data_IF_740380784521
#
_entry.id   IF_740380784521
#
_cell.length_a   1.000
_cell.length_b   1.000
_cell.length_c   1.000
_cell.angle_alpha   90.00
_cell.angle_beta   90.00
_cell.angle_gamma   90.00
#
_symmetry.space_group_name_H-M   'P 1'
#
loop_
_entity.id
_entity.type
_entity.pdbx_description
1 polymer ?
#
# COMPACT_ATOMS: atom_id res chain seq x y z
N UNK A 1 23.37 15.42 -16.59
CA UNK A 1 22.83 15.30 -15.18
C UNK A 1 21.39 14.46 -15.56
N UNK A 2 21.40 13.44 -16.71
CA UNK A 2 20.19 12.73 -16.71
C UNK A 2 19.80 12.08 -15.83
N UNK A 3 18.28 12.08 -15.29
CA UNK A 3 17.71 11.20 -14.13
C UNK A 3 17.69 9.83 -14.21
N UNK A 4 18.23 9.03 -13.19
CA UNK A 4 18.10 7.36 -13.37
C UNK A 4 17.07 6.81 -13.16
N UNK A 5 15.79 7.40 -13.42
CA UNK A 5 14.35 7.10 -12.98
C UNK A 5 13.69 7.53 -13.86
N UNK A 6 12.63 7.12 -14.25
CA UNK A 6 11.83 7.78 -15.59
C UNK A 6 10.59 8.38 -14.65
N UNK A 7 10.77 9.82 -13.93
CA UNK A 7 10.06 10.41 -13.42
C UNK A 7 8.56 10.90 -13.56
N UNK A 8 8.48 10.98 -15.26
CA UNK A 8 7.38 10.93 -15.49
C UNK A 8 6.20 9.80 -15.24
N UNK A 9 6.60 8.84 -15.55
CA UNK A 9 6.06 7.41 -15.73
C UNK A 9 5.58 7.37 -13.84
N UNK A 10 6.23 7.77 -13.07
CA UNK A 10 5.91 7.47 -11.86
C UNK A 10 5.13 8.45 -11.00
N UNK A 11 5.12 9.65 -11.51
CA UNK A 11 4.60 10.64 -10.53
C UNK A 11 3.35 11.21 -11.62
N UNK A 12 3.53 10.80 -12.86
CA UNK A 12 1.48 10.76 -14.09
C UNK A 12 1.40 9.62 -13.04
N UNK A 13 1.45 8.34 -12.44
CA UNK A 13 0.69 7.41 -12.02
C UNK A 13 0.36 7.96 -10.61
N UNK A 14 1.32 8.29 -9.28
CA UNK A 14 0.89 8.88 -8.58
C UNK A 14 -0.26 10.22 -8.41
N UNK A 15 -0.09 11.15 -9.37
CA UNK A 15 -1.33 11.86 -9.68
C UNK A 15 -2.54 11.73 -10.22
N UNK A 16 -3.08 10.00 -10.99
CA UNK A 16 -3.83 9.96 -10.77
C UNK A 16 -4.33 8.90 -9.98
N UNK A 17 -3.79 8.27 -8.76
CA UNK A 17 -4.08 8.07 -7.76
C UNK A 17 -4.63 9.00 -6.61
N UNK A 18 -3.49 10.00 -6.64
CA UNK A 18 -3.99 11.28 -5.40
C UNK A 18 -4.63 11.98 -5.84
N UNK A 19 -4.92 12.48 -7.17
CA UNK A 19 -5.28 13.83 -8.13
C UNK A 19 -4.98 15.06 -6.96
N UNK A 20 -3.36 14.91 -7.10
CA UNK A 20 -2.74 16.14 -6.61
C UNK A 20 -3.38 17.75 -7.18
N UNK A 21 -3.10 18.92 -6.84
CA UNK A 21 -3.81 20.21 -7.07
C UNK A 21 -2.68 20.71 -7.80
N UNK A 22 -1.26 20.50 -7.41
CA UNK A 22 0.09 20.77 -8.03
C UNK A 22 1.06 20.13 -8.20
N UNK A 23 2.18 20.50 -9.35
CA UNK A 23 3.45 19.22 -9.86
C UNK A 23 3.96 19.11 -8.57
N UNK A 24 4.52 17.83 -8.10
CA UNK A 24 5.50 17.33 -7.06
C UNK A 24 6.57 18.12 -7.91
N UNK A 25 7.28 18.89 -6.72
CA UNK A 25 8.68 19.75 -6.73
C UNK A 25 9.35 18.63 -6.82
N UNK A 26 11.01 18.76 -7.51
CA UNK A 26 12.01 18.05 -7.88
C UNK A 26 12.76 19.29 -7.24
N UNK A 27 13.39 18.54 -5.80
CA UNK A 27 14.37 19.84 -5.16
C UNK A 27 16.41 19.11 -5.27
N UNK A 28 17.35 19.61 -6.20
CA UNK A 28 18.46 19.19 -6.33
C UNK A 28 19.71 20.63 -5.29
N UNK A 29 20.37 20.19 -4.84
CA UNK A 29 21.17 20.50 -4.11
C UNK A 29 22.50 20.74 -4.92
N UNK A 30 23.18 21.77 -5.70
CA UNK A 30 24.36 21.82 -6.41
C UNK A 30 25.62 22.44 -5.94
N UNK A 31 26.50 21.33 -5.67
CA UNK A 31 28.00 21.68 -5.18
C UNK A 31 28.32 22.83 -5.95
N UNK A 32 28.42 23.26 -7.10
CA UNK A 32 28.47 24.41 -8.03
C UNK A 32 27.61 25.20 -7.98
N UNK A 33 27.45 26.32 -8.24
CA UNK A 33 26.68 27.25 -8.81
C UNK A 33 26.32 27.40 -10.35
N UNK A 34 27.28 27.01 -10.84
CA UNK A 34 27.23 26.95 -12.39
C UNK A 34 26.73 25.81 -12.97
N UNK A 35 26.49 24.96 -12.28
CA UNK A 35 25.92 24.01 -12.62
C UNK A 35 24.22 24.12 -13.00
N UNK A 36 24.07 25.76 -12.34
CA UNK A 36 22.17 25.69 -12.67
C UNK A 36 22.22 26.24 -14.74
N UNK A 37 23.29 26.06 -15.15
CA UNK A 37 23.27 26.67 -16.72
C UNK A 37 23.04 25.34 -17.53
N UNK A 38 23.25 24.20 -16.64
CA UNK A 38 23.27 22.81 -17.24
C UNK A 38 21.93 22.36 -17.21
N UNK A 39 20.62 22.95 -16.94
CA UNK A 39 19.36 22.93 -16.42
C UNK A 39 18.82 22.98 -17.74
N UNK A 40 18.17 22.42 -18.45
CA UNK A 40 17.57 23.14 -19.26
C UNK A 40 16.05 23.65 -18.79
N UNK A 41 16.01 24.90 -19.58
CA UNK A 41 14.78 25.62 -19.21
C UNK A 41 14.74 26.34 -17.95
N UNK A 42 15.79 26.95 -17.39
CA UNK A 42 16.10 27.22 -16.32
C UNK A 42 15.44 28.56 -16.20
N UNK A 43 14.92 29.74 -15.73
CA UNK A 43 14.50 30.62 -15.74
C UNK A 43 14.96 31.67 -14.70
N UNK A 44 15.41 33.08 -15.03
CA UNK A 44 15.62 33.82 -14.10
C UNK A 44 14.53 34.09 -13.29
N UNK A 45 15.39 34.64 -12.18
CA UNK A 45 14.54 35.42 -11.22
C UNK A 45 14.47 36.61 -11.45
N UNK A 46 13.17 37.18 -11.01
CA UNK A 46 13.06 38.97 -11.12
C UNK A 46 12.89 39.70 -9.71
N UNK A 47 14.48 39.78 -8.98
CA UNK A 47 14.67 40.15 -7.80
C UNK A 47 14.83 39.22 -6.66
N UNK A 48 14.87 39.64 -5.64
CA UNK A 48 15.23 38.50 -4.62
C UNK A 48 13.99 37.82 -4.32
N UNK A 49 13.94 36.30 -3.86
CA UNK A 49 12.69 35.46 -3.56
C UNK A 49 12.89 35.24 -2.09
N UNK A 50 12.21 34.44 -1.66
CA UNK A 50 11.78 33.49 -0.21
C UNK A 50 11.84 32.08 -1.09
N UNK A 51 12.38 31.11 0.28
CA UNK A 51 12.28 29.66 -0.44
C UNK A 51 11.11 29.05 -0.64
N UNK A 52 10.05 29.55 -0.16
CA UNK A 52 8.93 29.54 -0.58
C UNK A 52 8.04 29.88 -1.74
N UNK A 53 8.48 30.77 -2.40
CA UNK A 53 7.90 31.67 -3.73
C UNK A 53 8.50 30.75 -4.55
N UNK A 54 10.05 30.08 -4.73
CA UNK A 54 10.46 29.42 -5.40
C UNK A 54 9.89 27.65 -6.16
N UNK A 55 9.73 27.31 -4.32
CA UNK A 55 8.45 26.20 -4.69
C UNK A 55 6.96 26.55 -5.28
N UNK A 56 6.74 27.28 -5.27
CA UNK A 56 4.97 28.00 -5.41
C UNK A 56 5.50 27.96 -7.48
N UNK A 57 6.58 28.89 -7.91
CA UNK A 57 6.85 28.98 -9.35
C UNK A 57 6.77 27.66 -9.54
N UNK A 58 7.68 26.59 -9.16
CA UNK A 58 7.68 25.09 -9.29
C UNK A 58 6.33 24.23 -9.86
N UNK A 59 5.59 24.70 -8.25
CA UNK A 59 4.56 23.57 -8.27
C UNK A 59 2.93 24.14 -9.07
N UNK A 60 3.35 25.19 -9.18
CA UNK A 60 1.60 26.29 -9.41
C UNK A 60 2.08 26.75 -11.15
N UNK A 61 3.15 26.94 -11.38
CA UNK A 61 3.20 27.71 -12.58
C UNK A 61 4.38 26.89 -13.19
N UNK A 62 4.40 25.73 -12.96
CA UNK A 62 5.83 24.89 -14.06
C UNK A 62 6.90 25.31 -14.56
N UNK A 63 7.82 25.84 -13.50
CA UNK A 63 8.56 26.58 -13.60
C UNK A 63 9.83 25.54 -13.44
N UNK A 64 10.98 25.92 -13.87
CA UNK A 64 12.40 25.37 -13.72
C UNK A 64 13.32 26.56 -13.31
N UNK A 65 13.32 26.43 -12.13
CA UNK A 65 14.39 27.73 -10.94
C UNK A 65 15.67 27.48 -10.46
N UNK A 66 16.08 28.24 -10.32
CA UNK A 66 17.34 27.94 -9.38
C UNK A 66 17.84 28.95 -8.71
N UNK A 67 18.54 28.60 -7.64
CA UNK A 67 18.94 29.87 -6.92
C UNK A 67 20.66 29.49 -5.57
N UNK A 68 21.09 30.86 -5.89
CA UNK A 68 22.37 30.68 -4.63
C UNK A 68 21.92 31.62 -3.84
N UNK A 69 22.96 31.89 -2.88
CA UNK A 69 22.26 32.84 -1.45
C UNK A 69 22.02 34.12 -1.62
N UNK A 70 22.58 34.70 -2.88
CA UNK A 70 22.30 36.61 -3.19
C UNK A 70 20.92 36.45 -3.46
N UNK A 71 20.38 34.98 -3.96
CA UNK A 71 19.06 35.25 -4.88
C UNK A 71 17.83 35.99 -3.44
N UNK A 72 18.51 35.31 -2.39
CA UNK A 72 17.01 35.48 -1.23
C UNK A 72 16.93 37.07 -0.59
N UNK A 73 15.63 37.02 -0.10
CA UNK A 73 15.21 38.34 0.79
C UNK A 73 15.78 38.27 1.90
N UNK A 74 16.71 37.53 2.83
CA UNK A 74 17.38 37.75 3.82
C UNK A 74 18.06 36.36 4.19
N UNK A 75 19.13 36.06 5.62
CA UNK A 75 19.27 34.99 5.74
C UNK A 75 18.82 33.66 6.05
N UNK A 76 17.98 33.91 6.49
CA UNK A 76 16.65 32.55 7.01
C UNK A 76 16.63 31.77 6.24
N UNK A 77 16.45 31.67 4.72
CA UNK A 77 15.98 30.78 3.70
C UNK A 77 17.80 30.40 3.61
N UNK A 78 18.39 30.58 2.73
CA UNK A 78 19.95 29.92 2.67
C UNK A 78 20.72 29.33 3.61
N UNK A 79 20.20 29.90 5.01
CA UNK A 79 20.70 28.97 6.23
C UNK A 79 20.14 27.72 6.40
N UNK A 80 18.72 27.64 5.98
CA UNK A 80 18.21 26.48 6.31
C UNK A 80 18.76 25.09 5.19
N UNK A 81 18.65 25.77 4.15
CA UNK A 81 19.32 24.54 3.00
C UNK A 81 20.98 24.87 3.05
N UNK A 82 21.58 25.30 3.65
CA UNK A 82 22.95 25.32 3.80
C UNK A 82 24.06 25.87 2.67
N UNK A 83 23.76 27.21 2.51
CA UNK A 83 23.69 28.03 0.99
C UNK A 83 24.82 28.97 1.84
N UNK A 84 24.47 29.36 2.84
CA UNK A 84 25.23 30.57 3.90
C UNK A 84 24.27 30.39 5.34
N UNK A 85 25.78 31.22 5.90
CA UNK A 85 25.71 30.77 7.63
C UNK A 85 24.25 31.87 7.82
N UNK A 86 23.69 32.10 9.05
CA UNK A 86 22.88 32.34 9.71
C UNK A 86 23.70 33.80 10.20
N UNK A 87 23.52 35.07 10.42
CA UNK A 87 23.91 35.83 11.08
C UNK A 87 24.23 36.02 12.76
N UNK A 88 24.99 35.94 13.55
CA UNK A 88 24.62 36.20 15.05
C UNK A 88 23.61 36.74 15.29
N UNK A 89 23.14 37.90 15.02
CA UNK A 89 22.26 38.71 15.03
C UNK A 89 20.88 38.09 15.22
N UNK A 90 20.60 36.81 13.91
CA UNK A 90 19.56 35.90 13.96
C UNK A 90 19.67 34.58 14.82
N UNK A 91 20.38 34.41 15.19
CA UNK A 91 20.73 33.36 16.31
C UNK A 91 20.54 33.65 17.66
N UNK A 92 20.63 34.96 17.83
CA UNK A 92 20.81 35.45 19.55
C UNK A 92 19.25 35.34 19.88
N UNK A 93 17.89 35.15 19.36
CA UNK A 93 16.89 35.00 19.62
C UNK A 93 16.17 36.57 19.34
N UNK A 94 16.69 37.74 19.11
CA UNK A 94 16.19 39.14 18.96
C UNK A 94 15.11 39.05 18.30
N UNK A 95 15.14 39.09 16.67
CA UNK A 95 14.08 38.69 15.88
C UNK A 95 13.15 37.81 15.99
N UNK A 96 13.51 36.34 16.90
CA UNK A 96 12.07 36.07 16.89
C UNK A 96 11.52 36.68 18.32
N UNK A 97 11.91 37.10 19.23
CA UNK A 97 11.32 37.61 20.03
C UNK A 97 10.34 38.81 19.86
N UNK A 98 10.83 39.50 18.46
CA UNK A 98 9.81 40.66 18.03
C UNK A 98 8.71 40.05 17.53
N UNK A 99 8.75 38.64 17.24
CA UNK A 99 7.17 38.12 16.15
C UNK A 99 6.52 37.17 16.83
N UNK A 100 7.39 35.75 17.18
CA UNK A 100 7.24 34.74 17.61
C UNK A 100 6.44 34.60 18.94
N UNK A 101 7.56 34.71 19.88
CA UNK A 101 7.58 34.33 21.31
C UNK A 101 8.00 35.48 22.33
N UNK A 102 7.22 35.39 23.27
CA UNK A 102 7.62 36.73 24.17
C UNK A 102 9.04 36.92 25.13
N UNK A 103 9.55 36.06 24.71
CA UNK A 103 11.19 36.49 25.32
C UNK A 103 12.28 36.37 24.49
N UNK A 104 13.21 37.64 24.50
CA UNK A 104 14.64 36.99 23.38
C UNK A 104 15.57 35.46 24.13
N UNK A 105 15.13 35.07 25.10
CA UNK A 105 15.73 33.66 25.55
C UNK A 105 14.96 32.68 24.66
N UNK A 106 13.56 32.74 24.85
CA UNK A 106 12.63 31.95 24.22
C UNK A 106 13.14 31.90 22.27
N UNK A 107 13.51 32.81 21.96
CA UNK A 107 13.39 33.31 20.65
C UNK A 107 15.18 32.54 20.63
N UNK A 108 16.14 32.65 21.36
CA UNK A 108 17.48 31.79 21.40
C UNK A 108 16.88 30.22 20.88
N UNK A 109 16.06 29.63 22.02
CA UNK A 109 15.58 28.45 22.20
C UNK A 109 15.17 27.72 20.78
N UNK A 110 14.10 28.76 20.40
CA UNK A 110 13.34 28.53 19.19
C UNK A 110 14.46 28.76 18.25
N UNK A 111 15.61 29.47 17.19
CA UNK A 111 16.57 29.36 16.83
C UNK A 111 17.51 28.00 16.68
N UNK A 112 17.70 27.83 18.18
CA UNK A 112 18.57 26.35 18.29
C UNK A 112 17.89 25.24 17.63
N UNK A 113 16.63 25.06 17.47
CA UNK A 113 15.79 24.08 17.64
C UNK A 113 15.53 23.79 16.23
N UNK A 114 15.82 24.77 15.09
CA UNK A 114 15.47 24.97 13.66
C UNK A 114 16.95 23.83 12.77
N UNK A 115 16.77 22.50 12.50
CA UNK A 115 17.67 21.78 12.03
C UNK A 115 17.58 22.24 10.35
N UNK A 116 19.31 22.92 10.43
CA UNK A 116 19.97 23.22 9.07
C UNK A 116 20.74 22.18 8.25
N UNK A 117 20.78 22.59 6.97
CA UNK A 117 21.82 21.49 6.03
C UNK A 117 23.31 22.55 6.49
N UNK A 118 24.19 21.14 6.60
CA UNK A 118 25.75 21.95 6.82
C UNK A 118 26.16 22.48 5.46
N UNK A 119 27.23 23.87 6.28
CA UNK A 119 27.48 24.67 5.19
C UNK A 119 28.54 23.97 4.20
N UNK A 120 29.04 24.72 3.28
CA UNK A 120 30.55 24.52 2.72
C UNK A 120 30.21 23.21 1.95
N UNK A 121 29.10 22.74 1.51
CA UNK A 121 28.54 21.48 1.08
C UNK A 121 28.06 22.09 -0.72
N UNK A 122 27.00 22.73 -0.51
CA UNK A 122 26.45 23.54 -1.64
C UNK A 122 26.46 25.08 -1.98
N UNK A 123 26.41 25.61 -3.48
CA UNK A 123 26.51 26.35 -3.57
C UNK A 123 25.44 27.73 -4.28
N UNK A 124 24.63 26.10 -4.79
CA UNK A 124 23.13 26.75 -5.21
C UNK A 124 21.74 25.00 -5.18
N UNK A 125 20.93 25.79 -4.97
CA UNK A 125 19.51 24.79 -5.34
C UNK A 125 19.37 25.06 -6.49
N UNK A 126 17.78 24.00 -7.08
CA UNK A 126 17.34 23.84 -8.72
C UNK A 126 16.39 23.34 -8.20
N UNK A 127 15.34 24.13 -8.37
CA UNK A 127 14.12 23.40 -8.38
C UNK A 127 12.88 22.94 -10.21
N UNK A 128 12.20 21.82 -10.09
CA UNK A 128 11.72 21.83 -11.65
C UNK A 128 10.07 21.03 -11.19
N UNK A 129 9.44 20.75 -11.84
CA UNK A 129 8.63 19.79 -11.67
C UNK A 129 8.83 18.37 -12.06
N UNK A 130 8.53 17.53 -11.08
CA UNK A 130 9.61 16.68 -11.23
C UNK A 130 8.77 15.33 -12.27
N UNK A 131 7.66 15.26 -12.42
CA UNK A 131 6.81 15.12 -14.04
C UNK A 131 7.49 15.35 -15.22
N UNK A 132 8.49 16.49 -15.56
CA UNK A 132 9.09 16.57 -16.61
C UNK A 132 10.45 15.95 -16.68
N UNK A 133 10.91 14.75 -15.71
CA UNK A 133 12.26 14.07 -15.68
C UNK A 133 13.22 15.22 -15.78
N UNK A 134 13.29 16.58 -14.71
CA UNK A 134 13.91 18.18 -15.39
C UNK A 134 15.88 17.40 -14.93
N UNK A 135 15.74 16.48 -13.81
CA UNK A 135 17.36 16.19 -13.49
C UNK A 135 16.97 15.01 -12.17
N UNK A 136 18.16 14.08 -11.66
CA UNK A 136 17.96 13.40 -10.28
C UNK A 136 17.52 13.96 -9.31
N UNK A 137 16.69 14.33 -8.74
CA UNK A 137 16.28 15.38 -7.15
C UNK A 137 17.17 14.45 -6.21
N UNK A 138 17.67 15.41 -5.17
CA UNK A 138 18.21 14.67 -3.93
C UNK A 138 16.38 14.62 -2.88
N UNK A 139 15.64 15.48 -3.30
CA UNK A 139 14.54 14.69 -2.72
C UNK A 139 13.32 15.36 -3.69
N UNK A 140 11.81 15.18 -3.56
CA UNK A 140 10.63 15.23 -3.53
C UNK A 140 10.10 15.83 -3.02
N UNK A 141 9.17 17.73 -3.14
CA UNK A 141 8.45 18.03 -2.03
C UNK A 141 6.51 17.38 -2.79
N UNK A 142 6.28 17.05 -1.91
CA UNK A 142 4.46 16.56 -2.44
C UNK A 142 3.68 17.67 -1.67
N UNK A 143 2.40 18.32 -2.29
CA UNK A 143 1.96 19.46 -1.35
C UNK A 143 0.53 19.06 -1.48
N UNK A 144 -0.36 18.06 -0.35
CA UNK A 144 -1.43 17.98 -0.79
C UNK A 144 -2.32 18.07 0.74
N UNK A 145 -3.58 17.54 0.56
CA UNK A 145 -4.61 18.06 1.75
C UNK A 145 -4.48 16.84 2.76
N UNK A 146 -5.24 16.79 3.84
CA UNK A 146 -4.50 15.77 5.22
C UNK A 146 -5.49 14.23 4.70
N UNK A 147 -6.50 14.24 3.85
CA UNK A 147 -6.66 12.99 3.25
C UNK A 147 -6.03 11.99 2.43
N UNK A 148 -4.97 13.10 1.31
CA UNK A 148 -4.29 12.79 0.96
C UNK A 148 -2.73 12.24 1.52
N UNK A 149 -2.39 13.26 2.31
CA UNK A 149 -1.68 12.87 3.36
C UNK A 149 -1.36 11.40 4.13
N UNK A 150 -2.84 11.28 4.58
CA UNK A 150 -2.63 9.52 5.27
C UNK A 150 -2.57 8.88 4.46
N UNK A 151 -2.95 9.05 2.97
CA UNK A 151 -2.93 7.72 1.58
C UNK A 151 -1.29 7.76 1.72
N UNK A 152 -0.40 8.79 1.62
CA UNK A 152 0.95 8.65 1.02
C UNK A 152 1.36 8.21 2.37
N UNK A 153 1.56 8.29 3.82
CA UNK A 153 1.80 7.67 5.02
C UNK A 153 1.22 6.35 4.92
N UNK A 154 0.34 6.03 4.51
CA UNK A 154 -0.20 4.21 4.52
C UNK A 154 0.79 3.96 3.68
N UNK A 155 1.05 4.68 2.64
CA UNK A 155 1.41 3.60 1.03
C UNK A 155 3.11 3.60 1.87
N UNK A 156 3.51 4.99 2.14
CA UNK A 156 5.05 4.79 2.91
C UNK A 156 5.34 3.34 3.85
N UNK A 157 4.36 3.38 4.73
CA UNK A 157 4.29 1.80 5.98
C UNK A 157 3.73 0.62 5.07
N UNK A 158 3.32 0.83 4.09
CA UNK A 158 2.60 -0.95 3.46
C UNK A 158 3.84 -1.56 3.31
N UNK A 159 5.26 -1.54 3.05
CA UNK A 159 6.49 -1.94 3.32
C UNK A 159 7.03 -2.04 3.98
N UNK A 160 7.42 -2.85 4.78
CA UNK A 160 8.22 -2.87 5.72
C UNK A 160 7.44 -1.73 7.09
N UNK A 161 6.16 -1.76 7.84
CA UNK A 161 6.12 -0.46 8.72
C UNK A 161 6.95 -0.30 10.18
N UNK A 162 6.76 1.28 9.99
CA UNK A 162 7.18 2.03 10.79
C UNK A 162 6.32 3.05 11.38
N UNK A 163 6.61 3.54 12.26
CA UNK A 163 5.62 4.54 13.18
C UNK A 163 6.67 5.62 12.51
N UNK A 164 5.51 6.43 12.07
CA UNK A 164 6.35 8.10 11.57
C UNK A 164 6.56 8.68 12.30
N UNK A 165 7.76 9.59 12.47
CA UNK A 165 7.39 10.88 13.76
C UNK A 165 7.63 12.16 12.33
N UNK A 166 6.84 12.98 13.27
CA UNK A 166 7.05 14.37 12.24
C UNK A 166 7.33 15.45 13.48
N UNK A 167 8.13 16.37 13.25
CA UNK A 167 8.34 17.46 13.92
C UNK A 167 7.77 19.44 13.26
N UNK A 168 7.27 19.75 14.07
CA UNK A 168 7.14 21.58 13.82
C UNK A 168 7.48 22.02 14.99
N UNK A 169 8.46 22.97 14.19
CA UNK A 169 9.22 24.32 14.72
C UNK A 169 8.13 25.55 15.08
N UNK A 170 7.15 25.42 13.95
CA UNK A 170 6.05 26.14 14.19
C UNK A 170 6.22 27.26 12.76
N UNK A 171 7.02 27.94 12.69
CA UNK A 171 7.66 28.61 11.61
C UNK A 171 9.07 27.97 10.75
N UNK A 172 9.33 28.07 9.83
CA UNK A 172 10.36 27.49 8.86
C UNK A 172 10.30 26.07 8.34
N UNK A 173 8.96 25.96 8.19
CA UNK A 173 8.11 24.68 7.68
C UNK A 173 9.69 23.82 6.76
N UNK A 174 10.06 24.55 5.64
CA UNK A 174 11.73 23.98 5.30
C UNK A 174 12.34 23.65 5.58
N UNK A 175 12.72 23.78 7.47
CA UNK A 175 13.74 23.23 7.77
C UNK A 175 13.21 21.80 8.40
N UNK A 176 11.63 21.66 8.44
CA UNK A 176 11.13 20.61 9.20
C UNK A 176 10.96 19.29 7.55
N UNK A 177 10.21 20.10 6.92
CA UNK A 177 10.48 19.16 5.73
C UNK A 177 11.90 18.82 5.11
N UNK A 178 12.50 19.96 4.46
CA UNK A 178 13.64 19.68 3.79
C UNK A 178 15.21 19.52 4.40
N UNK A 179 15.51 19.78 5.29
CA UNK A 179 16.49 20.09 6.44
C UNK A 179 16.67 18.79 7.00
N UNK A 180 15.09 18.40 7.73
CA UNK A 180 15.22 16.88 8.09
C UNK A 180 14.88 15.80 7.40
N UNK A 181 14.45 15.96 6.19
CA UNK A 181 14.56 15.04 4.85
C UNK A 181 16.30 14.75 4.96
N UNK A 182 16.69 15.66 3.97
CA UNK A 182 18.16 15.28 4.16
C UNK A 182 18.82 14.96 5.03
N UNK A 183 19.06 15.49 6.15
CA UNK A 183 19.96 14.87 7.43
C UNK A 183 19.33 13.18 7.70
N UNK A 184 18.16 13.35 7.81
CA UNK A 184 17.77 11.85 8.18
C UNK A 184 17.69 10.81 7.12
N UNK A 185 17.98 10.91 6.01
CA UNK A 185 17.57 10.58 4.62
C UNK A 185 16.37 9.39 4.89
N UNK A 186 15.35 10.03 5.55
CA UNK A 186 13.71 9.79 5.67
C UNK A 186 12.62 10.39 5.11
N UNK A 187 11.25 10.34 4.85
CA UNK A 187 10.23 11.08 4.32
C UNK A 187 10.37 11.95 6.01
N UNK A 188 9.86 13.59 5.72
CA UNK A 188 9.41 14.29 6.62
C UNK A 188 8.13 15.50 5.95
N UNK A 189 7.11 15.08 6.76
CA UNK A 189 5.56 15.51 6.55
C UNK A 189 6.28 16.79 7.93
N UNK A 190 5.43 18.07 7.36
CA UNK A 190 5.55 18.89 7.88
C UNK A 190 3.74 19.73 7.73
N UNK A 191 3.55 21.19 9.22
CA UNK A 191 2.53 21.68 7.82
C UNK A 191 3.20 22.80 7.82
N UNK A 192 2.36 23.42 6.73
CA UNK A 192 2.93 24.76 5.73
C UNK A 192 2.84 25.75 7.00
N UNK A 193 3.59 26.73 7.07
CA UNK A 193 4.22 27.43 8.31
C UNK A 193 3.47 29.06 7.83
N UNK A 194 3.46 30.19 8.31
CA UNK A 194 2.86 31.61 8.07
C UNK A 194 3.49 32.29 6.96
N UNK A 195 4.64 31.98 6.70
CA UNK A 195 5.28 32.21 5.31
C UNK A 195 5.47 31.93 4.50
N UNK A 196 4.83 30.70 4.59
CA UNK A 196 4.68 29.48 3.33
C UNK A 196 3.50 30.07 2.45
N UNK A 197 2.56 30.31 3.77
CA UNK A 197 0.93 30.90 3.15
C UNK A 197 1.14 32.11 2.56
N UNK A 198 1.55 33.12 3.44
CA UNK A 198 1.94 34.16 2.61
C UNK A 198 2.47 34.37 1.48
N UNK A 199 3.29 33.96 1.65
CA UNK A 199 4.27 34.17 0.37
C UNK A 199 4.54 33.42 -0.30
N UNK A 200 4.38 32.16 -0.27
CA UNK A 200 4.78 30.70 -1.11
C UNK A 200 2.69 30.54 -1.09
N UNK A 201 2.23 31.16 -1.13
CA UNK A 201 0.38 30.87 -1.61
C UNK A 201 0.19 29.10 -1.29
N UNK A 202 0.63 28.74 -0.23
CA UNK A 202 0.21 27.14 0.16
C UNK A 202 -1.36 27.21 0.65
N UNK A 203 -2.06 26.35 0.60
CA UNK A 203 -3.65 26.72 0.65
C UNK A 203 -3.82 26.35 2.59
N UNK A 204 -4.90 26.94 3.02
CA UNK A 204 -5.52 26.32 4.19
C UNK A 204 -5.22 25.18 4.37
N UNK A 205 -5.36 24.01 3.62
CA UNK A 205 -5.53 22.50 3.94
C UNK A 205 -4.14 21.92 3.16
N UNK A 206 -3.34 22.46 2.82
CA UNK A 206 -2.12 21.83 2.70
C UNK A 206 -1.15 21.51 3.38
N UNK A 207 -0.70 20.46 3.11
CA UNK A 207 0.62 19.61 4.24
C UNK A 207 1.44 19.39 3.02
N UNK A 208 2.97 19.61 3.69
CA UNK A 208 4.03 19.13 2.68
C UNK A 208 4.70 18.05 3.07
N UNK A 209 4.88 17.31 2.34
CA UNK A 209 6.09 15.85 2.62
C UNK A 209 7.48 16.20 1.71
N UNK A 210 8.49 15.86 2.04
CA UNK A 210 9.59 15.86 1.57
C UNK A 210 10.08 14.36 1.16
N UNK A 211 10.25 13.82 0.60
CA UNK A 211 10.39 12.40 0.25
C UNK A 211 12.17 12.27 -0.56
N UNK A 212 12.56 11.10 -0.11
CA UNK A 212 13.98 10.56 -0.71
C UNK A 212 13.51 10.04 -2.37
N UNK A 213 14.40 10.06 -3.00
CA UNK A 213 14.20 9.57 -4.44
C UNK A 213 13.41 8.00 -4.19
N UNK A 214 14.04 7.45 -3.37
CA UNK A 214 13.84 6.01 -3.21
C UNK A 214 12.23 6.30 -2.36
N UNK A 215 11.69 6.61 -1.75
CA UNK A 215 10.28 6.76 -0.82
C UNK A 215 9.63 7.30 -1.79
N UNK A 216 9.51 7.92 -2.76
CA UNK A 216 8.48 8.31 -3.77
C UNK A 216 8.38 6.79 -4.90
N UNK A 217 9.46 5.92 -5.33
CA UNK A 217 9.06 4.53 -6.12
C UNK A 217 8.00 3.87 -4.60
N UNK A 218 8.13 4.17 -3.41
CA UNK A 218 7.80 3.05 -2.30
C UNK A 218 6.27 3.48 -1.66
N UNK A 219 6.51 4.91 -1.82
CA UNK A 219 5.10 5.21 -1.59
C UNK A 219 4.12 5.28 -3.23
N UNK A 220 4.40 5.17 -3.91
CA UNK A 220 3.44 4.52 -5.44
C UNK A 220 3.33 2.94 -5.30
N UNK A 221 4.28 1.93 -4.92
CA UNK A 221 3.91 0.40 -5.05
C UNK A 221 2.95 0.86 -4.14
N UNK A 222 3.31 1.38 -2.61
CA UNK A 222 2.28 0.91 -1.39
C UNK A 222 0.84 1.50 -2.07
N UNK A 223 0.61 2.66 -2.95
CA UNK A 223 -0.46 2.77 -2.71
C UNK A 223 -1.43 2.51 -3.62
N UNK A 224 -0.84 1.60 -4.83
CA UNK A 224 -1.25 0.76 -5.92
C UNK A 224 -1.76 -0.38 -5.30
N UNK A 225 -0.66 -0.95 -4.19
CA UNK A 225 -1.61 -1.82 -3.33
C UNK A 225 -2.64 -1.93 -2.29
N UNK A 226 -3.37 0.01 -1.66
CA UNK A 226 -3.72 0.29 -1.23
C UNK A 226 -5.55 0.62 -1.73
N UNK A 227 -5.16 0.88 -3.20
CA UNK A 227 -6.23 1.13 -4.18
C UNK A 227 -6.54 -0.37 -4.87
N UNK A 228 -5.97 -1.61 -4.56
CA UNK A 228 -5.98 -2.51 -4.89
C UNK A 228 -7.01 -3.25 -3.65
N UNK A 229 -7.02 -2.93 -2.33
CA UNK A 229 -7.41 -3.11 -1.42
C UNK A 229 -8.57 -2.26 -1.27
N UNK A 230 -9.20 -1.24 -1.81
CA UNK A 230 -10.12 -0.29 -1.93
C UNK A 230 -9.98 0.73 -1.01
N UNK A 231 -8.96 1.08 -0.88
CA UNK A 231 -8.23 2.41 -0.02
C UNK A 231 -7.54 3.06 -0.85
N UNK A 232 -8.48 4.21 -1.22
CA UNK A 232 -7.93 5.41 -2.18
C UNK A 232 -8.37 6.59 -2.51
N UNK A 233 -8.06 7.43 -3.02
CA UNK A 233 -8.57 8.87 -3.27
C UNK A 233 -9.47 9.25 -4.41
N UNK A 234 -10.62 9.82 -4.21
CA UNK A 234 -11.34 10.75 -3.00
C UNK A 234 -12.02 9.57 -2.09
N UNK A 235 -11.45 10.16 -0.98
CA UNK A 235 -12.47 9.60 -0.07
C UNK A 235 -13.84 9.21 0.12
N UNK A 236 -14.24 8.22 -0.21
CA UNK A 236 -16.04 7.87 -0.46
C UNK A 236 -16.79 7.90 1.14
N UNK A 237 -17.38 9.04 1.15
CA UNK A 237 -17.88 8.88 2.52
C UNK A 237 -19.52 8.16 2.22
N UNK A 238 -19.73 7.51 3.52
CA UNK A 238 -20.55 6.56 3.90
C UNK A 238 -21.95 7.01 4.16
N UNK A 239 -22.27 8.44 4.88
CA UNK A 239 -23.17 8.92 5.56
C UNK A 239 -23.31 8.82 6.55
N UNK A 240 -23.68 9.40 7.89
CA UNK A 240 -23.20 9.98 9.03
C UNK A 240 -24.42 8.85 9.75
N UNK A 241 -25.52 8.91 8.99
CA UNK A 241 -26.59 8.29 9.08
C UNK A 241 -26.67 6.94 8.91
N UNK A 242 -25.86 6.17 7.95
CA UNK A 242 -26.52 4.42 7.93
C UNK A 242 -25.60 3.66 8.86
N UNK A 243 -26.18 2.88 8.68
CA UNK A 243 -25.87 1.85 9.64
C UNK A 243 -24.39 0.87 8.86
N UNK A 244 -23.32 1.15 8.90
CA UNK A 244 -22.15 0.82 8.05
C UNK A 244 -21.94 -0.80 8.54
N UNK A 245 -22.90 -1.52 9.30
CA UNK A 245 -22.10 -2.82 9.93
C UNK A 245 -22.15 -3.89 8.73
N UNK A 246 -22.62 -3.24 7.52
CA UNK A 246 -23.41 -4.06 6.17
C UNK A 246 -22.03 -3.60 5.26
N UNK A 247 -21.17 -2.22 5.44
CA UNK A 247 -20.34 -1.54 4.66
C UNK A 247 -18.99 -1.91 4.98
N UNK A 248 -19.21 -2.29 5.86
CA UNK A 248 -17.13 -2.56 7.25
C UNK A 248 -16.82 -3.80 6.20
N UNK A 249 -15.42 -4.18 5.63
CA UNK A 249 -15.27 -5.04 5.19
C UNK A 249 -15.01 -6.16 6.38
N UNK A 250 -15.44 -7.46 6.23
CA UNK A 250 -15.77 -8.65 7.07
C UNK A 250 -14.69 -8.40 8.05
N UNK A 251 -13.68 -8.25 7.75
CA UNK A 251 -12.20 -8.43 8.77
C UNK A 251 -12.42 -7.13 9.98
N UNK A 252 -13.70 -6.07 9.73
CA UNK A 252 -13.65 -5.08 10.92
C UNK A 252 -15.16 -5.29 11.51
N UNK A 253 -16.14 -6.11 11.02
CA UNK A 253 -17.17 -6.37 11.27
C UNK A 253 -17.06 -7.67 12.12
N UNK A 254 -18.14 -7.69 13.15
CA UNK A 254 -18.69 -8.67 13.63
C UNK A 254 -17.70 -9.61 14.39
N UNK A 255 -17.12 -9.16 15.91
CA UNK A 255 -16.35 -10.20 16.59
C UNK A 255 -17.37 -11.91 16.97
N UNK A 256 -18.79 -11.26 17.03
CA UNK A 256 -19.80 -12.47 16.71
C UNK A 256 -19.80 -13.67 15.47
N UNK A 257 -19.87 -12.89 14.28
CA UNK A 257 -19.00 -14.01 12.75
C UNK A 257 -18.19 -14.68 13.25
N UNK A 258 -16.78 -14.04 13.63
CA UNK A 258 -15.63 -14.69 13.80
C UNK A 258 -15.74 -15.69 14.80
N UNK A 259 -16.50 -15.29 15.86
CA UNK A 259 -17.08 -16.67 17.26
C UNK A 259 -17.83 -17.21 16.31
N UNK A 260 -18.68 -17.47 15.95
CA UNK A 260 -19.73 -18.12 15.03
C UNK A 260 -18.60 -19.08 13.79
N UNK A 261 -17.45 -18.88 13.36
CA UNK A 261 -16.70 -19.44 12.73
C UNK A 261 -15.70 -20.37 13.00
N UNK A 262 -14.55 -19.30 14.61
CA UNK A 262 -13.92 -20.07 14.80
C UNK A 262 -14.35 -20.96 16.08
N UNK A 263 -15.82 -20.80 16.15
CA UNK A 263 -16.38 -21.90 17.49
C UNK A 263 -16.16 -21.12 18.67
N UNK A 264 -16.58 -21.48 19.92
CA UNK A 264 -16.60 -21.72 21.18
C UNK A 264 -15.87 -23.11 21.63
N UNK A 265 -16.30 -24.02 20.85
CA UNK A 265 -15.23 -25.40 20.69
C UNK A 265 -14.23 -25.70 20.16
N UNK A 266 -13.42 -26.68 20.54
CA UNK A 266 -11.94 -26.94 20.37
C UNK A 266 -11.50 -27.38 18.60
N UNK A 267 -12.37 -26.69 18.01
CA UNK A 267 -12.03 -26.84 16.59
C UNK A 267 -11.00 -25.79 16.25
N UNK A 268 -9.66 -26.36 15.45
CA UNK A 268 -8.92 -25.84 14.76
C UNK A 268 -9.30 -25.34 13.42
N UNK A 269 -9.34 -24.21 13.42
CA UNK A 269 -9.75 -23.93 11.61
C UNK A 269 -8.13 -23.50 11.02
N UNK A 270 -7.66 -24.20 10.49
CA UNK A 270 -6.60 -23.90 9.06
C UNK A 270 -6.75 -23.55 8.05
N UNK A 271 -6.54 -21.82 7.27
CA UNK A 271 -6.63 -21.74 6.06
C UNK A 271 -4.90 -22.11 5.10
N UNK A 272 -5.75 -22.96 4.33
CA UNK A 272 -4.58 -23.58 2.94
C UNK A 272 -4.57 -22.49 1.96
N UNK A 273 -3.21 -22.28 1.63
CA UNK A 273 -3.40 -21.33 0.29
C UNK A 273 -2.11 -21.58 -0.20
N UNK A 274 -1.86 -20.85 -1.13
CA UNK A 274 -0.41 -21.50 -2.59
C UNK A 274 -1.03 -20.53 -3.45
N UNK A 275 0.49 -19.87 -4.32
CA UNK A 275 0.25 -19.92 -5.96
C UNK A 275 -0.46 -21.28 -6.64
N UNK A 276 -0.90 -21.21 -7.52
CA UNK A 276 -1.44 -21.78 -8.83
C UNK A 276 -0.04 -22.67 -9.40
N UNK A 277 -0.48 -24.16 -9.26
CA UNK A 277 0.22 -25.10 -9.42
C UNK A 277 1.46 -25.20 -8.47
N UNK A 278 1.47 -24.83 -7.45
CA UNK A 278 1.88 -24.89 -6.01
C UNK A 278 1.96 -26.52 -5.36
N UNK A 279 1.01 -26.95 -5.69
CA UNK A 279 0.39 -28.65 -4.99
C UNK A 279 -0.27 -28.28 -3.87
N UNK A 280 -1.10 -27.20 -3.64
CA UNK A 280 -2.06 -27.11 -2.42
C UNK A 280 -2.92 -28.75 -2.41
N UNK A 281 -3.46 -29.11 -3.61
CA UNK A 281 -4.39 -30.14 -3.64
C UNK A 281 -3.49 -31.49 -3.02
N UNK A 282 -2.32 -31.56 -2.96
CA UNK A 282 -1.35 -32.78 -2.62
C UNK A 282 -1.67 -32.80 -1.29
N UNK A 283 -0.62 -31.20 -1.28
CA UNK A 283 -0.95 -30.93 0.53
C UNK A 283 -2.45 -31.12 1.25
N UNK A 284 -3.15 -30.41 0.90
CA UNK A 284 -4.27 -31.33 1.26
C UNK A 284 -4.70 -32.51 1.55
N UNK A 285 -4.96 -33.41 0.65
CA UNK A 285 -4.78 -34.39 0.69
C UNK A 285 -4.52 -35.24 1.65
N UNK A 286 -3.11 -35.10 1.75
CA UNK A 286 -1.91 -35.53 2.94
C UNK A 286 -2.39 -35.13 4.18
N UNK A 287 -3.15 -33.81 4.68
CA UNK A 287 -3.65 -33.73 5.96
C UNK A 287 -5.12 -34.33 6.00
N UNK A 288 -6.09 -34.76 4.90
CA UNK A 288 -7.00 -35.63 5.09
C UNK A 288 -7.19 -36.54 5.40
N UNK A 289 -6.18 -38.00 4.64
CA UNK A 289 -5.11 -38.65 5.27
C UNK A 289 -4.84 -38.93 6.47
N UNK A 290 -4.86 -38.10 7.50
CA UNK A 290 -4.43 -38.10 8.62
C UNK A 290 -5.38 -37.20 9.80
N UNK A 291 -6.76 -37.21 8.98
CA UNK A 291 -7.85 -36.75 10.12
C UNK A 291 -8.03 -35.39 9.75
N UNK A 292 -7.61 -34.13 9.17
CA UNK A 292 -8.27 -33.13 8.97
C UNK A 292 -9.30 -33.27 7.88
N UNK A 293 -10.82 -32.79 8.04
CA UNK A 293 -11.64 -32.37 7.66
C UNK A 293 -11.29 -31.63 6.67
N UNK A 294 -11.82 -31.37 5.69
CA UNK A 294 -11.35 -30.36 3.80
C UNK A 294 -13.03 -29.46 3.53
N UNK A 295 -12.71 -28.61 3.75
CA UNK A 295 -13.59 -27.15 3.05
C UNK A 295 -12.93 -27.27 2.07
N UNK A 296 -13.37 -26.77 0.47
CA UNK A 296 -12.78 -26.41 -0.52
C UNK A 296 -13.76 -25.36 -1.42
N UNK A 297 -13.27 -24.25 -0.97
CA UNK A 297 -13.94 -22.97 -1.79
C UNK A 297 -13.99 -23.23 -2.99
N UNK A 298 -12.76 -24.14 -4.02
CA UNK A 298 -13.49 -23.90 -5.76
C UNK A 298 -14.44 -24.96 -5.20
N UNK A 299 -14.59 -26.17 -4.92
CA UNK A 299 -15.83 -26.41 -4.48
C UNK A 299 -17.26 -26.05 -4.17
N UNK A 300 -17.23 -25.31 -3.01
CA UNK A 300 -17.68 -24.38 -2.38
C UNK A 300 -19.11 -23.27 -3.55
N UNK A 301 -17.73 -22.91 -4.68
CA UNK A 301 -18.20 -21.48 -5.42
C UNK A 301 -18.96 -22.62 -6.73
N UNK A 302 -18.97 -24.06 -6.93
CA UNK A 302 -19.65 -24.75 -8.31
C UNK A 302 -20.89 -25.29 -7.57
N UNK A 303 -20.86 -25.45 -5.77
CA UNK A 303 -21.86 -26.12 -5.48
C UNK A 303 -23.36 -24.97 -5.24
N UNK A 304 -22.70 -23.77 -4.74
CA UNK A 304 -23.82 -22.56 -4.61
C UNK A 304 -23.89 -22.05 -5.91
N UNK A 305 -24.14 -22.56 -7.03
CA UNK A 305 -24.06 -21.84 -8.46
C UNK A 305 -25.28 -23.40 -9.09
N UNK A 306 -25.35 -24.33 -8.61
CA UNK A 306 -26.08 -25.58 -8.83
C UNK A 306 -27.25 -24.82 -9.54
N UNK A 307 -27.98 -25.50 -10.37
CA UNK A 307 -29.61 -25.02 -10.81
C UNK A 307 -30.34 -25.32 -10.06
N UNK A 308 -31.07 -24.03 -9.89
CA UNK A 308 -32.46 -23.99 -8.87
C UNK A 308 -31.99 -23.50 -7.26
N UNK A 309 -30.87 -23.15 -7.38
CA UNK A 309 -30.13 -22.39 -5.76
C UNK A 309 -30.06 -21.15 -6.23
N UNK A 310 -30.23 -20.25 -4.61
CA UNK A 310 -30.48 -18.84 -4.73
C UNK A 310 -29.56 -18.11 -5.88
N UNK A 311 -28.00 -18.32 -5.64
CA UNK A 311 -27.47 -17.56 -6.20
C UNK A 311 -27.54 -17.84 -7.93
N UNK A 312 -27.91 -19.26 -8.02
CA UNK A 312 -28.40 -19.50 -9.77
C UNK A 312 -28.99 -18.86 -9.86
N UNK A 313 -30.66 -18.74 -9.45
CA UNK A 313 -31.69 -17.82 -10.04
C UNK A 313 -31.44 -16.31 -10.20
N UNK A 314 -30.15 -15.49 -9.13
CA UNK A 314 -29.88 -14.66 -9.44
C UNK A 314 -29.13 -13.95 -10.54
N UNK A 315 -28.70 -15.06 -10.76
CA UNK A 315 -27.29 -14.98 -11.92
C UNK A 315 -28.08 -14.89 -12.96
N UNK A 316 -28.86 -15.77 -13.49
CA UNK A 316 -29.81 -16.08 -14.56
C UNK A 316 -30.54 -14.74 -14.79
N UNK A 317 -31.40 -14.52 -13.53
CA UNK A 317 -32.40 -13.61 -13.67
C UNK A 317 -31.79 -12.06 -14.51
N UNK A 318 -30.10 -11.65 -13.60
CA UNK A 318 -29.42 -10.43 -14.28
C UNK A 318 -28.70 -10.81 -15.57
N UNK A 319 -27.83 -11.91 -15.56
CA UNK A 319 -27.55 -12.24 -16.68
C UNK A 319 -27.97 -12.66 -17.95
N UNK A 320 -29.11 -13.29 -18.49
CA UNK A 320 -29.96 -13.82 -18.77
C UNK A 320 -29.83 -15.58 -18.99
N UNK A 321 -30.58 -16.05 -19.68
CA UNK A 321 -30.30 -18.07 -19.70
C UNK A 321 -29.43 -18.10 -20.93
N UNK A 322 -28.76 -16.76 -21.12
CA UNK A 322 -27.33 -16.68 -22.30
C UNK A 322 -25.90 -17.26 -21.73
N UNK A 323 -26.05 -17.44 -20.29
CA UNK A 323 -24.82 -17.99 -19.50
C UNK A 323 -25.23 -19.14 -18.94
N UNK A 324 -26.41 -19.53 -19.72
CA UNK A 324 -26.25 -21.62 -19.48
C UNK A 324 -26.18 -22.52 -20.32
N UNK A 325 -25.56 -23.23 -19.82
CA UNK A 325 -25.80 -24.97 -20.78
C UNK A 325 -27.10 -25.61 -21.14
N UNK A 326 -26.99 -26.06 -22.04
CA UNK A 326 -28.39 -27.24 -22.51
C UNK A 326 -28.76 -27.84 -21.42
N UNK A 327 -27.76 -27.95 -20.49
CA UNK A 327 -28.19 -28.65 -18.98
C UNK A 327 -28.57 -28.09 -17.90
N UNK A 328 -29.09 -26.50 -18.10
CA UNK A 328 -29.41 -25.37 -17.27
C UNK A 328 -27.98 -25.63 -16.36
N UNK A 329 -26.96 -25.95 -16.21
CA UNK A 329 -25.53 -25.54 -15.55
C UNK A 329 -24.96 -23.87 -16.17
N UNK A 330 -24.37 -23.41 -15.13
CA UNK A 330 -23.77 -22.14 -15.58
C UNK A 330 -22.32 -22.79 -16.68
N UNK A 331 -22.59 -21.91 -17.57
CA UNK A 331 -21.56 -21.56 -18.31
C UNK A 331 -20.65 -20.61 -18.16
N UNK A 332 -19.52 -21.56 -17.55
CA UNK A 332 -18.36 -20.55 -16.88
C UNK A 332 -17.76 -19.91 -17.83
N UNK A 333 -17.02 -20.08 -18.77
CA UNK A 333 -16.52 -19.09 -20.15
C UNK A 333 -17.34 -18.29 -20.86
N UNK A 334 -18.42 -18.41 -20.83
CA UNK A 334 -19.51 -17.21 -21.43
C UNK A 334 -19.61 -16.54 -20.27
N UNK A 335 -19.98 -16.82 -18.81
CA UNK A 335 -19.86 -15.86 -18.02
C UNK A 335 -18.73 -15.05 -17.43
N UNK A 336 -17.51 -15.70 -17.35
CA UNK A 336 -16.14 -15.07 -17.47
C UNK A 336 -16.03 -13.96 -18.98
N UNK A 337 -16.24 -14.06 -19.81
CA UNK A 337 -16.20 -13.25 -20.98
C UNK A 337 -16.83 -12.02 -21.22
N UNK A 338 -18.45 -12.43 -20.06
CA UNK A 338 -19.05 -11.20 -19.67
C UNK A 338 -18.58 -10.27 -19.01
N UNK A 339 -18.24 -10.40 -17.88
CA UNK A 339 -17.52 -9.89 -16.57
C UNK A 339 -15.95 -10.09 -16.65
N UNK A 340 -15.10 -10.22 -17.56
CA UNK A 340 -13.57 -9.72 -17.52
C UNK A 340 -13.82 -8.36 -17.84
N UNK A 341 -13.99 -7.80 -19.04
CA UNK A 341 -14.39 -6.34 -19.50
C UNK A 341 -15.38 -5.40 -18.64
N UNK A 342 -15.83 -6.39 -17.29
CA UNK A 342 -16.90 -4.63 -16.72
C UNK A 342 -16.91 -5.00 -15.54
N UNK A 343 -16.23 -4.17 -14.70
CA UNK A 343 -16.10 -4.20 -12.72
C UNK A 343 -17.40 -4.44 -12.48
N UNK A 344 -18.53 -3.41 -12.72
CA UNK A 344 -19.85 -3.47 -12.14
C UNK A 344 -20.86 -4.88 -12.28
N UNK A 345 -20.71 -5.13 -13.54
CA UNK A 345 -20.87 -6.77 -13.87
C UNK A 345 -20.31 -7.73 -12.87
N UNK A 346 -19.21 -7.41 -12.67
CA UNK A 346 -17.92 -8.73 -11.37
C UNK A 346 -18.57 -8.21 -10.48
N UNK A 347 -18.67 -7.51 -10.01
CA UNK A 347 -18.98 -6.72 -8.52
C UNK A 347 -20.51 -7.47 -8.28
N UNK A 348 -21.54 -7.24 -8.67
CA UNK A 348 -22.61 -8.10 -9.09
C UNK A 348 -22.70 -9.44 -9.18
N UNK A 349 -21.78 -9.96 -9.72
CA UNK A 349 -21.84 -11.58 -10.00
C UNK A 349 -21.44 -11.87 -8.65
N UNK A 350 -20.24 -11.42 -7.91
CA UNK A 350 -19.94 -11.25 -6.27
C UNK A 350 -20.84 -11.35 -5.50
N UNK A 351 -21.63 -10.13 -5.81
CA UNK A 351 -22.81 -9.86 -4.81
C UNK A 351 -23.77 -10.86 -4.39
N UNK A 352 -24.32 -12.03 -5.65
CA UNK A 352 -24.60 -12.70 -5.74
C UNK A 352 -24.22 -14.23 -4.84
N UNK A 353 -22.91 -14.79 -5.43
CA UNK A 353 -22.34 -16.08 -4.67
C UNK A 353 -21.83 -15.78 -3.63
N UNK A 354 -21.01 -14.10 -3.43
CA UNK A 354 -20.66 -14.68 -1.80
C UNK A 354 -21.09 -14.67 -0.65
N UNK A 355 -22.82 -14.08 -0.92
CA UNK A 355 -23.25 -14.50 0.64
C UNK A 355 -23.82 -16.30 0.65
N UNK A 356 -24.27 -16.63 -0.10
CA UNK A 356 -24.05 -17.74 -0.68
C UNK A 356 -23.15 -19.23 -0.04
N UNK A 357 -21.70 -18.43 -0.98
CA UNK A 357 -20.85 -19.54 -0.09
C UNK A 357 -20.49 -19.32 1.30
N UNK A 358 -20.56 -18.43 1.56
CA UNK A 358 -20.59 -18.01 3.26
C UNK A 358 -21.62 -18.92 4.21
N UNK A 359 -22.74 -18.67 3.46
CA UNK A 359 -23.67 -19.95 4.34
C UNK A 359 -23.25 -21.08 3.90
N UNK A 360 -23.00 -21.66 2.98
CA UNK A 360 -22.91 -23.31 2.84
C UNK A 360 -21.20 -23.36 3.57
N UNK A 361 -20.60 -22.56 3.63
CA UNK A 361 -19.26 -22.79 4.57
C UNK A 361 -19.63 -22.93 5.98
N UNK A 362 -20.20 -22.21 6.40
CA UNK A 362 -20.72 -22.15 7.95
C UNK A 362 -21.59 -23.05 8.43
N UNK A 363 -22.50 -23.95 6.75
CA UNK A 363 -23.32 -24.92 7.07
C UNK A 363 -22.84 -26.42 7.46
N UNK A 364 -21.41 -25.92 6.43
CA UNK A 364 -20.36 -27.92 6.31
C UNK A 364 -19.58 -27.67 7.77
N UNK A 365 -18.93 -26.38 7.93
CA UNK A 365 -18.13 -26.03 9.07
C UNK A 365 -19.03 -26.77 10.19
N UNK A 366 -20.13 -26.40 10.88
CA UNK A 366 -21.12 -26.67 11.96
C UNK A 366 -21.47 -28.30 12.01
N UNK A 367 -21.62 -28.37 10.95
CA UNK A 367 -22.05 -30.35 10.38
C UNK A 367 -20.37 -31.39 10.86
N UNK A 368 -19.26 -30.48 10.16
CA UNK A 368 -18.30 -31.48 10.74
C UNK A 368 -18.11 -30.96 12.69
N UNK A 369 -18.20 -29.39 12.60
CA UNK A 369 -18.21 -29.85 14.29
C UNK A 369 -19.17 -30.23 15.57
N UNK A 370 -20.48 -30.49 14.85
CA UNK A 370 -21.60 -31.32 15.50
C UNK A 370 -21.24 -32.64 15.58
N UNK A 371 -19.99 -33.50 14.69
CA UNK A 371 -19.88 -34.72 14.89
C UNK A 371 -18.41 -34.86 15.66
N UNK A 372 -17.74 -33.72 15.55
CA UNK A 372 -16.50 -33.96 16.16
C UNK A 372 -16.36 -32.35 16.58
N UNK A 373 -16.22 -31.87 17.82
CA UNK A 373 -16.15 -30.74 18.42
C UNK A 373 -14.59 -30.33 18.59
N UNK A 374 -13.48 -31.29 18.40
CA UNK A 374 -12.05 -31.49 18.27
C UNK A 374 -11.21 -31.65 17.01
N UNK A 375 -12.34 -30.86 15.82
CA UNK A 375 -11.87 -31.33 14.56
C UNK A 375 -10.80 -30.04 14.53
N UNK A 376 -9.65 -31.17 13.54
CA UNK A 376 -8.90 -30.15 12.90
C UNK A 376 -9.35 -30.05 11.48
N UNK A 377 -9.87 -28.59 10.83
CA UNK A 377 -10.49 -28.11 9.51
C UNK A 377 -9.72 -27.33 9.17
N UNK A 378 -9.41 -27.81 7.51
CA UNK A 378 -8.22 -27.32 6.55
C UNK A 378 -9.30 -26.87 5.77
N UNK A 379 -9.38 -25.68 5.53
CA UNK A 379 -10.16 -24.77 4.67
C UNK A 379 -9.23 -24.26 3.30
N UNK A 380 -9.13 -24.91 1.77
CA UNK A 380 -8.50 -24.31 0.98
C UNK A 380 -9.25 -23.38 0.13
N UNK A 381 -7.97 -22.43 0.28
CA UNK A 381 -8.79 -21.25 -0.77
C UNK A 381 -7.94 -20.59 -1.43
N UNK A 382 -7.53 -20.62 -2.58
CA UNK A 382 -6.32 -20.10 -3.94
C UNK A 382 -6.07 -18.80 -3.61
N UNK A 383 -6.79 -18.01 -3.41
CA UNK A 383 -6.91 -16.30 -3.21
C UNK A 383 -7.20 -15.73 -1.97
N UNK A 384 -6.45 -16.41 -0.72
CA UNK A 384 -7.31 -16.92 0.80
C UNK A 384 -6.40 -15.00 0.70
N UNK A 385 -5.54 -14.90 0.65
CA UNK A 385 -4.98 -13.72 0.42
C UNK A 385 -5.27 -12.33 0.16
N UNK A 386 -5.33 -12.78 -1.29
CA UNK A 386 -6.26 -11.44 -1.73
C UNK A 386 -7.10 -11.39 -1.77
N UNK A 387 -7.67 -12.08 -1.03
CA UNK A 387 -9.63 -11.59 -0.95
C UNK A 387 -9.29 -11.43 0.93
N UNK A 388 -8.23 -10.56 1.27
CA UNK A 388 -8.68 -10.72 2.97
C UNK A 388 -8.82 -11.38 4.00
N UNK A 389 -9.01 -13.06 3.36
CA UNK A 389 -9.77 -14.02 4.19
C UNK A 389 -8.95 -14.20 5.73
N UNK A 390 -7.97 -14.06 5.65
CA UNK A 390 -6.61 -14.08 7.01
C UNK A 390 -7.23 -14.24 8.08
N UNK A 391 -8.46 -13.67 8.67
CA UNK A 391 -8.86 -13.28 9.68
C UNK A 391 -9.70 -14.17 10.54
N UNK A 392 -10.39 -15.01 9.40
CA UNK A 392 -11.17 -15.96 9.61
C UNK A 392 -10.75 -17.50 10.14
N UNK A 393 -9.00 -17.73 10.14
CA UNK A 393 -8.68 -18.81 10.60
C UNK A 393 -7.82 -18.50 11.54
N UNK A 394 -7.60 -19.60 12.56
CA UNK A 394 -6.60 -19.49 13.94
C UNK A 394 -5.23 -20.01 13.12
N UNK A 395 -4.72 -20.31 11.81
CA UNK A 395 -3.25 -20.56 11.87
C UNK A 395 -3.61 -20.20 9.87
N UNK A 396 -2.86 -19.83 9.20
CA UNK A 396 -2.49 -20.04 8.17
C UNK A 396 -1.43 -21.33 7.54
N UNK A 397 -1.94 -21.62 6.52
CA UNK A 397 -0.70 -22.96 5.93
C UNK A 397 -0.49 -22.29 4.18
N UNK A 398 0.58 -21.74 4.01
CA UNK A 398 1.12 -21.56 2.52
C UNK A 398 2.01 -22.64 1.79
N UNK A 399 1.51 -22.94 1.13
CA UNK A 399 2.12 -24.29 -0.01
C UNK A 399 2.88 -23.47 -0.82
N UNK A 400 4.39 -23.27 -0.54
CA UNK A 400 4.98 -22.70 -1.38
C UNK A 400 5.91 -23.58 -2.48
N UNK A 401 6.49 -23.17 -3.52
CA UNK A 401 7.05 -23.29 -4.65
C UNK A 401 7.70 -22.25 -5.03
N UNK A 402 8.80 -22.24 -5.95
CA UNK A 402 9.32 -21.10 -6.62
C UNK A 402 8.63 -20.57 -7.65
N UNK A 403 8.73 -19.55 -8.57
CA UNK A 403 7.73 -18.87 -9.64
C UNK A 403 8.53 -19.69 -10.62
N UNK A 404 9.38 -20.55 -10.75
CA UNK A 404 10.10 -20.69 -11.86
C UNK A 404 9.08 -22.40 -12.12
N UNK A 405 9.40 -22.87 -10.83
CA UNK A 405 8.64 -24.19 -10.64
C UNK A 405 7.52 -24.13 -11.07
N UNK A 406 6.46 -22.78 -10.56
CA UNK A 406 5.06 -22.89 -10.31
C UNK A 406 4.75 -22.63 -12.22
N UNK A 407 5.63 -21.76 -12.53
CA UNK A 407 5.85 -21.42 -14.18
C UNK A 407 5.84 -23.10 -15.08
N UNK A 408 7.01 -23.87 -14.57
CA UNK A 408 7.06 -25.22 -15.48
C UNK A 408 6.08 -26.34 -15.32
N UNK A 409 5.55 -26.34 -13.61
CA UNK A 409 4.12 -27.25 -13.68
C UNK A 409 3.08 -26.97 -13.89
N UNK A 410 2.85 -25.48 -14.06
CA UNK A 410 1.77 -24.89 -15.19
C UNK A 410 1.68 -25.10 -16.37
N UNK A 411 2.60 -24.71 -17.13
CA UNK A 411 2.58 -25.08 -18.43
C UNK A 411 2.55 -26.47 -18.94
N UNK A 412 3.46 -27.56 -18.21
CA UNK A 412 3.10 -29.05 -18.42
C UNK A 412 1.70 -29.53 -18.54
N UNK A 413 0.69 -28.60 -17.00
CA UNK A 413 -0.68 -29.30 -17.23
C UNK A 413 -1.23 -28.78 -17.48
N UNK A 414 -0.84 -27.32 -17.70
CA UNK A 414 -2.49 -27.09 -19.08
C UNK A 414 -1.81 -27.27 -20.27
N UNK A 415 -0.90 -27.38 -20.60
CA UNK A 415 -0.65 -27.21 -22.04
C UNK A 415 0.19 -26.13 -22.52
N UNK A 416 0.15 -24.84 -21.87
CA UNK A 416 0.42 -23.67 -22.35
C UNK A 416 1.92 -23.46 -22.56
N UNK A 417 1.88 -22.33 -23.29
CA UNK A 417 3.33 -21.74 -23.38
C UNK A 417 3.74 -21.13 -21.90
N UNK A 418 5.02 -21.19 -21.26
CA UNK A 418 5.68 -20.64 -20.27
C UNK A 418 5.34 -19.07 -20.28
N UNK A 419 5.41 -18.08 -20.91
CA UNK A 419 4.72 -16.66 -21.64
C UNK A 419 3.21 -16.87 -20.91
N UNK A 420 2.77 -17.68 -21.39
CA UNK A 420 1.28 -17.57 -20.86
C UNK A 420 1.24 -17.79 -19.23
N UNK A 421 2.08 -18.91 -18.86
CA UNK A 421 2.00 -19.34 -17.41
C UNK A 421 2.26 -18.56 -16.49
N UNK A 422 3.27 -17.76 -17.00
CA UNK A 422 3.59 -16.60 -15.65
C UNK A 422 2.92 -15.46 -16.03
N UNK A 423 1.97 -15.00 -17.17
CA UNK A 423 0.89 -14.12 -17.24
C UNK A 423 0.06 -14.64 -15.93
N UNK A 424 -0.69 -15.90 -16.02
CA UNK A 424 -1.38 -16.11 -15.24
C UNK A 424 -0.90 -16.13 -13.62
N UNK A 425 0.01 -16.45 -13.50
CA UNK A 425 0.62 -16.37 -11.87
C UNK A 425 0.90 -15.48 -11.77
N UNK A 426 1.62 -13.97 -12.66
CA UNK A 426 1.72 -12.41 -12.31
C UNK A 426 0.21 -12.10 -12.25
N UNK A 427 -0.93 -12.28 -11.73
CA UNK A 427 -2.48 -12.02 -11.59
C UNK A 427 -2.76 -12.51 -10.30
N UNK A 428 -1.74 -13.30 -9.69
CA UNK A 428 -1.70 -13.75 -7.66
C UNK A 428 -1.16 -12.88 -7.23
N UNK A 429 -1.00 -12.69 -5.94
CA UNK A 429 0.20 -12.46 -5.06
C UNK A 429 0.86 -12.93 -5.17
N UNK A 430 2.81 -12.40 -5.23
CA UNK A 430 3.80 -13.11 -5.33
C UNK A 430 3.59 -14.28 -4.48
N UNK A 431 4.45 -15.00 -4.59
CA UNK A 431 4.75 -16.50 -3.34
C UNK A 431 5.66 -15.85 -2.44
N UNK A 432 6.66 -14.89 -2.28
CA UNK A 432 7.35 -14.59 -1.73
C UNK A 432 6.17 -13.75 -0.78
N UNK A 433 5.78 -12.53 -0.87
CA UNK A 433 4.76 -11.82 -0.45
C UNK A 433 3.49 -12.59 0.60
N UNK A 434 3.12 -13.48 -0.08
CA UNK A 434 2.55 -14.87 0.32
C UNK A 434 2.76 -15.55 1.86
N UNK A 435 4.12 -15.60 1.62
CA UNK A 435 4.83 -16.28 3.14
C UNK A 435 4.74 -15.82 4.14
N UNK A 436 5.03 -14.32 3.94
CA UNK A 436 4.96 -12.89 5.19
C UNK A 436 3.39 -12.93 5.71
N UNK A 437 2.37 -13.82 5.36
CA UNK A 437 0.75 -14.25 5.93
C UNK A 437 0.53 -15.40 6.80
N UNK A 438 2.01 -16.02 6.04
CA UNK A 438 1.90 -17.66 7.11
C UNK A 438 2.32 -17.85 8.11
N UNK A 439 1.44 -18.84 8.78
CA UNK A 439 2.23 -19.19 10.80
C UNK A 439 2.97 -20.52 10.00
N UNK A 440 2.38 -21.12 9.04
CA UNK A 440 3.08 -22.68 8.46
C UNK A 440 3.43 -22.13 7.33
N UNK A 441 4.89 -23.23 6.79
CA UNK A 441 4.69 -22.62 5.29
C UNK A 441 5.48 -24.02 5.27
N UNK A 442 5.03 -25.32 3.81
CA UNK A 442 5.45 -26.32 3.49
C UNK A 442 6.03 -25.71 1.85
N UNK A 443 7.25 -26.30 2.14
CA UNK A 443 7.72 -26.03 0.90
C UNK A 443 7.91 -27.32 -0.25
N UNK A 444 6.99 -27.23 -1.12
CA UNK A 444 6.74 -28.24 -1.87
C UNK A 444 7.51 -28.28 -3.26
N UNK A 445 8.93 -27.88 -3.08
CA UNK A 445 9.82 -27.98 -4.50
C UNK A 445 10.31 -29.32 -4.37
N UNK A 446 10.39 -29.59 -3.73
CA UNK A 446 11.14 -31.77 -3.61
C UNK A 446 10.43 -32.90 -3.98
N UNK A 447 10.34 -33.88 -3.51
CA UNK A 447 9.87 -34.72 -3.96
C UNK A 447 8.62 -34.90 -3.21
N UNK A 448 7.70 -36.08 -3.22
CA UNK A 448 6.19 -36.26 -2.49
C UNK A 448 6.76 -36.62 -1.38
N UNK A 449 7.50 -37.65 -1.16
CA UNK A 449 8.43 -38.21 0.21
C UNK A 449 8.57 -37.26 1.47
N UNK A 450 9.39 -35.91 0.76
CA UNK A 450 10.03 -34.69 1.26
C UNK A 450 8.86 -34.10 2.00
N UNK A 451 7.26 -33.76 0.97
CA UNK A 451 6.49 -33.10 1.50
C UNK A 451 5.85 -33.89 2.20
N UNK A 452 5.34 -35.04 2.12
CA UNK A 452 5.00 -35.97 3.34
C UNK A 452 5.09 -35.58 4.53
N UNK A 453 6.93 -35.60 4.72
CA UNK A 453 7.95 -36.25 6.04
C UNK A 453 7.14 -34.58 6.65
N UNK A 454 7.35 -33.28 5.80
CA UNK A 454 7.08 -32.27 6.29
C UNK A 454 5.35 -31.74 6.71
N UNK A 455 4.49 -32.60 6.13
CA UNK A 455 2.77 -32.77 6.37
C UNK A 455 2.97 -33.49 7.61
N UNK A 456 3.53 -34.91 8.08
CA UNK A 456 3.65 -35.47 9.37
C UNK A 456 4.24 -34.36 10.39
N UNK A 457 5.24 -33.36 10.13
CA UNK A 457 5.60 -32.73 11.48
C UNK A 457 4.91 -31.80 11.81
N UNK A 458 4.04 -31.30 10.69
CA UNK A 458 3.07 -30.07 10.03
C UNK A 458 1.83 -30.71 11.47
N UNK A 459 1.61 -31.64 11.43
CA UNK A 459 0.17 -32.62 11.87
C UNK A 459 0.58 -32.20 13.15
N UNK A 460 1.41 -33.02 13.77
CA UNK A 460 1.61 -33.23 15.05
C UNK A 460 1.68 -31.58 15.42
N UNK A 461 2.39 -30.19 15.37
CA UNK A 461 2.23 -29.17 15.95
C UNK A 461 0.97 -28.39 15.32
N UNK A 462 0.06 -28.91 14.65
CA UNK A 462 -1.38 -28.73 14.57
C UNK A 462 -2.21 -29.42 15.79
N UNK A 463 -2.03 -30.66 16.21
CA UNK A 463 -2.80 -31.17 17.41
C UNK A 463 -1.69 -30.31 18.70
N UNK A 464 -0.72 -29.74 18.97
CA UNK A 464 -0.50 -28.88 20.02
C UNK A 464 -0.91 -27.81 19.68
N UNK A 465 -1.21 -26.70 18.95
CA UNK A 465 -1.88 -26.02 18.67
C UNK A 465 -3.41 -25.76 19.28
N UNK A 466 -4.00 -26.83 18.90
CA UNK A 466 -5.17 -27.06 18.83
C UNK A 466 -5.17 -27.14 20.39
N UNK A 467 -4.31 -28.20 21.30
CA UNK A 467 -4.46 -28.21 22.88
C UNK A 467 -4.27 -27.25 23.12
N UNK A 468 -3.37 -25.91 22.70
CA UNK A 468 -2.85 -24.38 23.15
C UNK A 468 -4.85 -23.69 23.06
N UNK A 469 -5.44 -24.04 22.16
CA UNK A 469 -6.20 -23.13 21.82
C UNK A 469 -7.40 -23.90 23.20
N UNK A 470 -7.32 -24.75 23.70
CA UNK A 470 -8.14 -25.41 24.56
C UNK A 470 -8.06 -24.85 26.22
N UNK A 471 -7.12 -23.48 26.21
CA UNK A 471 -6.38 -23.50 27.79
C UNK A 471 -6.21 -24.23 28.71
N UNK A 472 -5.29 -25.20 28.47
CA UNK A 472 -5.17 -26.31 28.90
C UNK A 472 -3.34 -26.37 29.27
#
# INVERSE_FOLDING_TARGET
MKPKRDWEKIIRRLELLMRLKSFPVALRMLPKKEMLQEIPFMRQLDGKKTLCQLITLVRSFDWTVGAVAEDFIGPTCPGIIGLADTPPLFKDGTFRSIVWVQTRSDGKRYEESIPRIPLGKYEAIALAPLVYNPFEPDMALIYANPAQMMLLINSLQFEDYEVMQFFCVGESSCADAIARCYLTGKPALTIPCYGERRYGHAQDDDLVMALPPQYVEKALRGMEALYRRGIRYPISYAGAERDLTTSFPMAYGGIDQLEAIRGKDNRLLLGVTGGIASGKTTVAKMLEEKGAATIDFDVLARVVVEPGKPAWKQIVSYFGEQVLQEDRTLDRKKLSDIIFGDLEKRKKLESFTHPQIHMEFIRQLNEITAKDPHAIIQVVIPLLIELNLQYLFHKLLVVYVSDEEMVKRLAAREKISEDQARKMIASQLPMKDKVGFADFVIDNSGTVEETRAKVDELWERLKSVQKEIRGL
#
